data_IF_422412536057
#
_entry.id   IF_422412536057
#
_cell.length_a   1.000
_cell.length_b   1.000
_cell.length_c   1.000
_cell.angle_alpha   90.00
_cell.angle_beta   90.00
_cell.angle_gamma   90.00
#
_symmetry.space_group_name_H-M   'P 1'
#
loop_
_entity.id
_entity.type
_entity.pdbx_description
1 polymer ?
#
# COMPACT_ATOMS: atom_id res chain seq x y z
N UNK A 1 -20.48 -12.69 2.18
CA UNK A 1 -19.71 -12.52 3.31
C UNK A 1 -18.07 -11.40 2.87
N UNK A 2 -18.07 -11.89 1.46
CA UNK A 2 -16.71 -11.24 0.65
C UNK A 2 -16.78 -9.35 0.82
N UNK A 3 -18.38 -9.46 0.18
CA UNK A 3 -18.81 -8.43 -0.45
C UNK A 3 -18.74 -6.80 0.42
N UNK A 4 -18.54 -7.34 2.31
CA UNK A 4 -18.90 -5.95 2.97
C UNK A 4 -17.53 -6.05 3.73
N UNK A 5 -16.68 -6.82 3.44
CA UNK A 5 -14.96 -6.55 3.96
C UNK A 5 -14.60 -5.40 2.97
N UNK A 6 -14.87 -5.83 1.40
CA UNK A 6 -14.13 -4.62 0.39
C UNK A 6 -14.54 -3.00 0.59
N UNK A 7 -15.93 -3.41 1.34
CA UNK A 7 -16.70 -1.51 1.75
C UNK A 7 -16.27 -0.86 2.78
N UNK A 8 -15.51 -2.00 3.84
CA UNK A 8 -15.02 -1.47 5.04
C UNK A 8 -13.52 -0.78 4.93
N UNK A 9 -12.60 -1.04 3.54
CA UNK A 9 -11.52 -0.69 2.90
C UNK A 9 -11.69 1.13 2.66
N UNK A 10 -13.09 1.12 2.04
CA UNK A 10 -13.10 3.06 1.24
C UNK A 10 -12.46 3.86 2.03
N UNK A 11 -12.91 3.81 3.18
CA UNK A 11 -12.66 4.78 4.28
C UNK A 11 -11.04 5.40 4.42
N UNK A 12 -10.68 3.71 4.95
CA UNK A 12 -9.19 3.97 5.66
C UNK A 12 -7.87 4.18 4.62
N UNK A 13 -8.71 3.62 3.08
CA UNK A 13 -7.77 3.78 2.06
C UNK A 13 -7.94 5.05 1.32
N UNK A 14 -9.08 5.84 1.53
CA UNK A 14 -9.18 7.56 1.14
C UNK A 14 -8.58 8.15 1.99
N UNK A 15 -8.37 8.26 3.64
CA UNK A 15 -7.45 8.67 4.29
C UNK A 15 -6.04 8.46 3.99
N UNK A 16 -5.70 7.62 4.03
CA UNK A 16 -4.27 6.92 3.33
C UNK A 16 -4.11 7.64 2.11
N UNK A 17 -4.85 7.30 1.48
CA UNK A 17 -4.94 8.28 -0.07
C UNK A 17 -4.27 9.61 0.06
N UNK A 18 -5.51 10.91 0.78
CA UNK A 18 -4.98 11.83 1.53
C UNK A 18 -4.10 12.09 1.50
N UNK A 19 -3.65 11.79 3.10
CA UNK A 19 -2.52 11.53 3.71
C UNK A 19 -1.35 11.50 2.63
N UNK A 20 -1.13 10.49 1.91
CA UNK A 20 -0.41 10.84 0.54
C UNK A 20 -0.16 11.81 -0.20
N UNK A 21 -1.28 12.30 -0.63
CA UNK A 21 -1.20 13.14 -1.19
C UNK A 21 -0.42 14.67 -1.06
N UNK A 22 0.09 14.77 0.45
CA UNK A 22 0.85 16.07 0.88
C UNK A 22 2.26 15.31 1.28
N UNK A 23 2.22 13.72 1.09
CA UNK A 23 3.88 13.27 1.75
C UNK A 23 4.34 12.34 0.41
N UNK A 24 5.55 12.21 0.50
CA UNK A 24 5.73 11.18 -0.56
C UNK A 24 5.89 9.40 -0.08
N UNK A 25 5.91 9.61 1.25
CA UNK A 25 5.97 8.39 2.49
C UNK A 25 5.17 8.66 3.99
N UNK A 26 4.77 7.49 4.46
CA UNK A 26 3.93 7.94 5.57
C UNK A 26 4.37 8.66 6.50
N UNK A 27 5.69 8.71 6.64
CA UNK A 27 6.75 10.04 7.81
C UNK A 27 6.95 11.18 7.63
N UNK A 28 6.84 11.56 5.93
CA UNK A 28 7.31 12.31 5.54
C UNK A 28 7.88 11.94 4.11
N UNK A 29 9.42 12.58 3.61
CA UNK A 29 9.74 12.12 2.51
C UNK A 29 10.91 11.02 2.67
N UNK A 30 10.87 10.49 3.57
CA UNK A 30 11.65 9.19 3.38
C UNK A 30 11.25 8.15 3.62
N UNK A 31 11.26 6.99 3.16
CA UNK A 31 11.38 5.70 3.41
C UNK A 31 10.91 5.10 4.75
N UNK A 32 10.61 4.54 5.38
CA UNK A 32 10.72 3.88 6.67
C UNK A 32 10.15 2.55 6.95
N UNK A 33 10.32 2.29 8.08
CA UNK A 33 9.61 0.98 8.66
C UNK A 33 7.94 1.10 8.94
N UNK A 34 7.29 2.46 9.02
CA UNK A 34 5.98 2.68 8.83
C UNK A 34 5.15 2.35 7.40
N UNK A 35 6.25 2.43 6.06
CA UNK A 35 5.99 2.38 5.24
C UNK A 35 5.87 0.88 4.99
N UNK A 36 7.37 0.15 4.98
CA UNK A 36 7.58 -1.43 5.24
C UNK A 36 6.60 -2.06 5.61
N UNK A 37 6.11 -1.48 7.31
CA UNK A 37 4.87 -2.57 7.38
C UNK A 37 3.69 -2.33 7.15
N UNK A 38 2.99 -0.78 6.40
CA UNK A 38 1.84 -1.48 5.82
C UNK A 38 1.76 -1.43 4.55
N UNK A 39 2.97 -1.44 3.49
CA UNK A 39 2.86 -2.36 2.23
C UNK A 39 3.24 -3.69 2.15
N UNK A 40 3.86 -4.12 3.66
CA UNK A 40 3.58 -5.57 3.87
C UNK A 40 2.41 -6.10 4.16
N UNK A 41 1.62 -5.53 4.33
CA UNK A 41 0.45 -5.69 4.71
C UNK A 41 -0.30 -5.44 3.81
N UNK A 42 -0.14 -4.83 2.26
CA UNK A 42 -1.28 -4.27 1.45
C UNK A 42 -0.83 -5.76 -0.19
N UNK A 43 0.00 -6.62 0.16
CA UNK A 43 0.11 -7.43 -0.49
C UNK A 43 -0.80 -8.53 -0.26
N UNK A 44 -1.58 -8.56 0.55
CA UNK A 44 -2.91 -8.99 0.72
C UNK A 44 -4.01 -8.78 -0.09
N UNK A 45 -3.98 -7.32 -0.27
CA UNK A 45 -4.91 -6.81 -1.33
C UNK A 45 -4.60 -7.35 -2.74
N UNK A 46 -3.20 -7.43 -3.12
CA UNK A 46 -2.77 -7.52 -4.14
C UNK A 46 -3.06 -8.89 -4.50
N UNK A 47 -3.01 -10.01 -3.74
CA UNK A 47 -3.36 -11.44 -3.69
C UNK A 47 -5.05 -11.93 -3.96
N UNK A 48 -5.91 -11.01 -3.72
CA UNK A 48 -6.59 -10.97 -4.08
C UNK A 48 -7.71 -10.25 -5.10
N UNK A 49 -6.64 -9.13 -5.94
CA UNK A 49 -6.65 -8.70 -7.00
C UNK A 49 -7.76 -7.42 -6.64
N UNK A 50 -7.48 -6.77 -5.39
CA UNK A 50 -8.35 -5.77 -4.78
C UNK A 50 -8.09 -4.66 -6.00
N UNK A 51 -9.16 -3.60 -6.49
CA UNK A 51 -9.12 -2.61 -7.22
C UNK A 51 -8.58 -1.76 -6.66
N UNK A 52 -7.44 -0.93 -6.85
CA UNK A 52 -6.88 -0.20 -5.94
C UNK A 52 -6.76 1.38 -7.25
N UNK A 53 -7.13 1.31 -8.29
CA UNK A 53 -7.24 2.40 -8.97
C UNK A 53 -8.13 3.63 -8.66
N UNK A 54 -9.12 3.57 -7.87
CA UNK A 54 -9.93 4.94 -7.10
C UNK A 54 -8.37 5.64 -6.28
N UNK A 55 -7.82 4.99 -5.28
CA UNK A 55 -6.78 5.57 -4.69
C UNK A 55 -5.67 5.87 -5.53
N UNK A 56 -5.39 6.58 -6.01
CA UNK A 56 -4.07 6.95 -7.01
C UNK A 56 -2.78 7.08 -6.46
N UNK A 57 -2.83 8.21 -5.31
CA UNK A 57 -1.48 8.37 -4.35
C UNK A 57 -0.87 7.10 -3.66
N UNK A 58 -2.24 5.91 -3.13
CA UNK A 58 -1.93 4.91 -2.31
C UNK A 58 -1.21 3.85 -3.25
N UNK A 59 -2.08 3.91 -4.61
CA UNK A 59 -1.48 3.60 -5.67
C UNK A 59 0.14 3.12 -6.25
N UNK A 60 0.72 4.65 -6.02
CA UNK A 60 1.86 5.23 -6.34
C UNK A 60 2.65 4.71 -5.28
N UNK A 61 2.51 5.01 -3.94
CA UNK A 61 3.21 4.91 -3.14
C UNK A 61 3.37 3.21 -2.78
N UNK A 62 2.50 2.60 -3.42
CA UNK A 62 2.83 1.26 -3.41
C UNK A 62 3.77 0.58 -4.27
N UNK A 63 3.67 1.19 -5.29
CA UNK A 63 4.64 1.10 -6.68
C UNK A 63 6.08 1.09 -6.57
N UNK A 64 6.06 2.38 -5.34
CA UNK A 64 7.53 2.67 -4.83
C UNK A 64 7.86 2.14 -3.50
N UNK A 65 7.46 1.65 -2.78
CA UNK A 65 7.99 0.32 -2.18
C UNK A 65 8.24 -0.72 -2.63
N UNK A 66 7.22 -1.47 -3.52
CA UNK A 66 7.64 -2.56 -4.05
C UNK A 66 8.83 -2.94 -5.49
N UNK A 67 8.91 -1.55 -5.72
CA UNK A 67 10.49 -1.49 -6.48
C UNK A 67 11.53 -1.64 -5.88
N UNK A 68 11.85 -1.18 -4.52
CA UNK A 68 12.87 -1.34 -3.67
C UNK A 68 13.30 -2.80 -3.72
N UNK A 69 14.41 -3.36 -4.33
CA UNK A 69 15.35 -4.50 -4.14
C UNK A 69 15.40 -5.15 -2.81
N UNK A 70 15.01 -4.63 -1.67
CA UNK A 70 14.74 -5.36 -0.44
C UNK A 70 13.76 -6.77 -0.82
N UNK A 71 12.64 -6.21 -1.14
CA UNK A 71 11.49 -6.91 -1.23
C UNK A 71 11.85 -7.91 -2.32
N UNK A 72 12.49 -7.53 -3.44
CA UNK A 72 12.68 -8.53 -4.61
C UNK A 72 13.74 -9.54 -3.63
N UNK A 73 14.58 -9.27 -3.07
CA UNK A 73 15.28 -10.00 -2.17
C UNK A 73 14.88 -11.14 -1.14
N UNK A 74 13.90 -10.46 -0.62
CA UNK A 74 12.95 -10.82 0.23
C UNK A 74 12.36 -12.30 -0.33
N UNK A 75 11.30 -11.76 -1.55
CA UNK A 75 10.55 -12.96 -2.23
C UNK A 75 11.29 -14.02 -2.81
N UNK A 76 12.83 -13.94 -2.63
CA UNK A 76 13.44 -14.94 -3.26
C UNK A 76 13.95 -15.69 -2.64
N UNK A 77 13.99 -15.73 -0.96
CA UNK A 77 14.16 -16.37 -0.08
C UNK A 77 12.86 -17.15 0.51
N UNK A 78 11.43 -17.24 0.05
CA UNK A 78 10.38 -18.11 0.35
C UNK A 78 10.23 -19.02 -0.78
#
# INVERSE_FOLDING_TARGET
MIDNAGKQLDRPLLVLDTHLAATNYLLGDEFSVADLNLAGVMLLLQMVDFDLSPYGKVSSWLTQCYNRDALKRAQALD
#
